data_IF_810201910109
#
_entry.id   IF_810201910109
#
_cell.length_a   1.000
_cell.length_b   1.000
_cell.length_c   1.000
_cell.angle_alpha   90.00
_cell.angle_beta   90.00
_cell.angle_gamma   90.00
#
_symmetry.space_group_name_H-M   'P 1'
#
loop_
_entity.id
_entity.type
_entity.pdbx_description
1 polymer ?
#
# COMPACT_ATOMS: atom_id res chain seq x y z
N UNK A 1 -8.39 9.35 11.18
CA UNK A 1 -7.78 9.33 9.86
C UNK A 1 -7.99 9.82 8.93
N UNK A 2 -7.86 11.21 8.46
CA UNK A 2 -7.97 11.67 6.93
C UNK A 2 -7.92 11.36 5.60
N UNK A 3 -6.69 10.86 5.63
CA UNK A 3 -6.64 9.69 4.44
C UNK A 3 -7.73 8.75 4.37
N UNK A 4 -8.17 7.79 4.90
CA UNK A 4 -8.74 6.96 5.43
C UNK A 4 -10.11 7.06 5.02
N UNK A 5 -10.45 8.39 5.69
CA UNK A 5 -11.89 8.91 5.28
C UNK A 5 -12.37 8.80 3.48
N UNK A 6 -10.90 10.13 2.90
CA UNK A 6 -11.07 10.01 1.52
C UNK A 6 -10.99 8.72 0.30
N UNK A 7 -10.22 7.82 1.30
CA UNK A 7 -10.35 6.58 0.64
C UNK A 7 -11.84 5.84 0.62
N UNK A 8 -12.84 5.95 1.67
CA UNK A 8 -13.56 5.63 2.10
C UNK A 8 -14.84 6.60 0.97
N UNK A 9 -14.46 7.97 1.41
CA UNK A 9 -15.59 8.51 0.24
C UNK A 9 -15.67 8.06 -0.85
N UNK A 10 -14.49 7.87 -1.55
CA UNK A 10 -14.33 6.77 -2.91
C UNK A 10 -14.82 5.54 -2.95
N UNK A 11 -15.43 5.24 -1.84
CA UNK A 11 -15.86 3.85 -1.85
C UNK A 11 -15.45 3.03 -1.12
N UNK A 12 -13.69 2.91 -1.33
CA UNK A 12 -12.82 1.65 -0.93
C UNK A 12 -12.55 1.62 0.60
N UNK A 13 -12.95 0.48 0.96
CA UNK A 13 -13.02 0.03 2.12
C UNK A 13 -11.41 0.03 2.64
N UNK A 14 -11.20 1.21 3.74
CA UNK A 14 -9.56 1.45 4.28
C UNK A 14 -10.10 1.11 6.15
N UNK A 15 -8.71 0.40 6.44
CA UNK A 15 -8.60 0.35 7.90
C UNK A 15 -7.62 0.77 8.51
N UNK A 16 -7.35 1.55 9.14
CA UNK A 16 -6.19 2.00 9.90
C UNK A 16 -5.76 1.10 10.56
N UNK A 17 -3.98 0.87 10.91
CA UNK A 17 -3.41 0.13 11.63
C UNK A 17 -3.24 1.45 12.80
N UNK A 18 -3.54 1.38 13.85
CA UNK A 18 -3.16 2.05 15.28
C UNK A 18 -2.06 1.53 16.02
N UNK A 19 -2.23 0.62 16.21
CA UNK A 19 -0.94 -0.18 16.99
C UNK A 19 0.64 0.21 16.83
N UNK A 20 0.87 0.10 17.74
CA UNK A 20 2.45 0.88 18.58
C UNK A 20 3.52 -0.01 18.17
N UNK A 21 3.20 -1.06 16.98
CA UNK A 21 3.93 -2.06 16.90
C UNK A 21 4.86 -1.77 15.30
N UNK A 22 6.41 -2.10 15.31
CA UNK A 22 7.01 -1.89 14.46
C UNK A 22 6.37 -2.52 13.22
N UNK A 23 7.22 -1.71 11.59
CA UNK A 23 6.65 -2.23 10.39
C UNK A 23 6.20 -3.26 10.15
N UNK A 24 7.29 -4.29 10.38
CA UNK A 24 7.03 -5.76 10.39
C UNK A 24 6.06 -6.11 11.09
N UNK A 25 5.06 -5.77 12.45
CA UNK A 25 4.12 -6.53 12.90
C UNK A 25 2.63 -5.59 11.55
N UNK A 26 2.97 -5.00 11.58
CA UNK A 26 2.01 -3.73 10.61
C UNK A 26 1.78 -4.40 9.04
N UNK A 27 2.90 -4.58 8.86
CA UNK A 27 2.84 -5.71 7.19
C UNK A 27 2.24 -7.20 7.09
N UNK A 28 2.65 -8.24 8.66
CA UNK A 28 1.82 -9.12 9.12
C UNK A 28 0.21 -9.40 8.87
N UNK A 29 -0.06 -8.17 9.68
CA UNK A 29 -1.39 -7.63 10.10
C UNK A 29 -2.03 -7.45 8.78
N UNK A 30 -1.20 -6.87 7.81
CA UNK A 30 -2.19 -6.53 6.46
C UNK A 30 -2.51 -7.66 5.41
N UNK A 31 -1.13 -8.32 5.54
CA UNK A 31 -1.26 -9.77 5.02
C UNK A 31 -2.55 -10.86 5.41
N UNK A 32 -2.39 -11.00 7.35
CA UNK A 32 -3.13 -11.49 7.31
C UNK A 32 -4.78 -11.12 7.46
N UNK A 33 -4.91 -9.31 6.97
CA UNK A 33 -6.57 -8.98 6.37
C UNK A 33 -6.73 -9.49 4.87
N UNK A 34 -5.56 -9.75 4.65
CA UNK A 34 -5.51 -10.00 2.38
C UNK A 34 -5.75 -8.52 2.37
N UNK A 35 -5.47 -7.58 2.93
CA UNK A 35 -5.18 -6.72 2.07
C UNK A 35 -5.01 -6.49 0.64
N UNK A 36 -5.08 -5.82 -0.34
CA UNK A 36 -4.52 -5.64 -1.64
C UNK A 36 -2.79 -4.68 -1.50
N UNK A 37 -3.19 -3.57 -0.97
CA UNK A 37 -2.35 -2.32 -1.00
C UNK A 37 -2.21 -2.01 0.81
N UNK A 38 -1.01 -1.58 0.43
CA UNK A 38 -0.83 -0.67 2.01
C UNK A 38 0.09 0.45 1.80
N UNK A 39 -0.73 1.56 2.83
CA UNK A 39 -0.47 3.14 2.28
C UNK A 39 0.52 3.27 3.75
N UNK A 40 2.03 3.77 3.62
CA UNK A 40 2.79 3.86 4.86
C UNK A 40 3.06 5.48 4.44
N UNK A 41 2.67 6.18 6.13
CA UNK A 41 3.25 7.67 5.99
C UNK A 41 4.14 7.23 7.29
N UNK A 42 5.38 8.19 6.80
CA UNK A 42 6.05 7.59 8.09
C UNK A 42 6.49 8.78 8.55
N UNK A 43 7.24 9.38 9.61
CA UNK A 43 7.62 10.96 10.01
C UNK A 43 7.86 11.94 8.75
N UNK A 44 9.32 10.93 7.98
CA UNK A 44 9.91 11.61 6.75
C UNK A 44 9.13 12.11 5.74
N UNK A 45 8.21 10.80 5.24
CA UNK A 45 6.79 10.68 4.39
C UNK A 45 6.18 12.19 4.34
N UNK A 46 5.70 12.39 5.95
CA UNK A 46 4.94 13.46 6.00
C UNK A 46 5.00 14.21 6.10
N UNK A 47 6.48 15.13 6.46
CA UNK A 47 7.36 15.82 6.60
C UNK A 47 7.45 16.70 4.74
N UNK A 48 7.81 15.56 3.98
CA UNK A 48 8.04 15.65 2.55
C UNK A 48 6.81 15.65 1.79
N UNK A 49 5.62 15.75 2.03
CA UNK A 49 4.20 15.61 1.71
C UNK A 49 4.57 14.16 0.77
N UNK A 50 5.21 13.00 0.79
CA UNK A 50 5.06 12.26 0.13
C UNK A 50 4.44 10.70 1.11
N UNK A 51 4.00 9.84 0.26
CA UNK A 51 3.40 8.54 0.66
C UNK A 51 3.96 7.26 -0.09
N UNK A 52 4.10 6.20 1.04
CA UNK A 52 4.75 5.22 0.31
C UNK A 52 3.80 4.11 0.20
N UNK A 53 3.17 3.89 -1.05
CA UNK A 53 2.21 2.61 -1.56
C UNK A 53 3.16 1.59 -1.65
N UNK A 54 2.30 0.24 -0.93
CA UNK A 54 3.51 -1.46 -1.07
C UNK A 54 1.63 -2.08 -2.13
N UNK A 55 2.49 -2.96 -2.91
CA UNK A 55 1.18 -3.76 -3.19
C UNK A 55 1.79 -4.96 -2.76
N UNK A 56 0.51 -5.61 -2.08
CA UNK A 56 1.09 -6.80 -1.32
C UNK A 56 0.86 -8.15 -2.41
N UNK A 57 -0.09 -8.04 -3.09
CA UNK A 57 -0.42 -8.72 -4.44
C UNK A 57 0.62 -9.10 -5.41
N UNK A 58 1.31 -8.11 -6.11
CA UNK A 58 2.12 -8.00 -6.77
C UNK A 58 3.51 -8.51 -5.90
N UNK A 59 3.69 -7.94 -4.55
CA UNK A 59 4.95 -8.57 -3.64
C UNK A 59 4.79 -9.94 -3.50
N UNK A 60 3.55 -10.33 -3.34
CA UNK A 60 3.68 -12.04 -3.16
C UNK A 60 3.36 -12.81 -4.67
N UNK A 61 3.09 -12.65 -5.73
CA UNK A 61 3.13 -13.07 -6.85
C UNK A 61 4.87 -12.87 -7.17
N UNK A 62 5.59 -12.05 -7.40
CA UNK A 62 7.14 -11.89 -7.45
C UNK A 62 7.55 -12.65 -6.13
N UNK A 63 7.54 -12.69 -5.16
CA UNK A 63 8.24 -13.71 -4.03
C UNK A 63 7.98 -15.10 -4.57
N UNK A 64 6.93 -15.31 -5.10
CA UNK A 64 6.82 -17.01 -5.60
C UNK A 64 7.32 -17.46 -6.78
N UNK A 65 7.51 -16.06 -7.81
CA UNK A 65 8.22 -16.60 -9.40
C UNK A 65 9.47 -16.24 -8.82
N UNK A 66 9.89 -15.93 -7.98
CA UNK A 66 11.47 -15.39 -8.24
C UNK A 66 12.28 -16.17 -7.60
N UNK A 67 13.27 -17.10 -8.15
CA UNK A 67 14.33 -18.05 -7.28
C UNK A 67 15.75 -17.65 -7.50
N UNK A 68 15.63 -16.30 -8.33
CA UNK A 68 16.86 -15.74 -7.41
C UNK A 68 17.31 -14.53 -6.83
N UNK A 69 17.43 -14.65 -5.31
CA UNK A 69 17.31 -13.52 -4.29
C UNK A 69 18.17 -11.94 -5.06
N UNK A 70 18.65 -11.67 -5.83
CA UNK A 70 19.65 -10.70 -6.01
C UNK A 70 19.33 -9.61 -6.36
N UNK A 71 18.02 -9.87 -7.54
CA UNK A 71 17.40 -9.12 -8.74
C UNK A 71 15.99 -8.85 -8.06
N UNK A 72 16.00 -9.23 -6.93
CA UNK A 72 14.65 -8.68 -6.23
C UNK A 72 14.91 -7.14 -5.29
N UNK A 73 16.02 -7.07 -4.80
CA UNK A 73 16.65 -5.76 -4.06
C UNK A 73 16.88 -5.11 -5.04
N UNK A 74 17.17 -4.44 -5.85
CA UNK A 74 17.49 -3.19 -6.79
C UNK A 74 16.31 -2.76 -7.25
N UNK A 75 15.09 -3.71 -7.53
CA UNK A 75 13.92 -2.45 -8.25
C UNK A 75 12.89 -1.99 -7.37
N UNK A 76 12.79 -3.06 -6.23
CA UNK A 76 11.50 -2.69 -4.95
C UNK A 76 10.13 -2.54 -6.49
N UNK A 77 9.96 -3.65 -6.71
CA UNK A 77 8.85 -3.22 -7.81
C UNK A 77 7.02 -3.00 -7.52
N UNK A 78 7.09 -3.34 -6.44
CA UNK A 78 5.51 -3.41 -5.63
C UNK A 78 5.96 -2.09 -4.89
N UNK A 79 6.77 -1.74 -4.70
CA UNK A 79 6.98 -0.17 -3.87
C UNK A 79 6.81 0.70 -4.80
N UNK A 80 5.32 1.95 -4.58
CA UNK A 80 5.76 3.39 -5.24
C UNK A 80 5.45 4.06 -4.24
N UNK A 81 6.16 5.36 -4.30
CA UNK A 81 6.47 6.80 -3.60
C UNK A 81 5.10 8.00 -4.35
N UNK A 82 4.48 8.23 -3.83
CA UNK A 82 3.40 9.17 -4.42
C UNK A 82 3.32 10.23 -3.51
N UNK A 83 3.03 11.99 -4.20
CA UNK A 83 2.57 12.83 -3.73
C UNK A 83 0.93 12.38 -2.66
N UNK A 84 1.07 13.05 -1.47
CA UNK A 84 -0.28 13.01 -0.71
C UNK A 84 -1.34 13.30 -1.73
N UNK A 85 -1.57 14.37 -2.07
CA UNK A 85 -2.37 14.90 -3.05
C UNK A 85 -3.31 13.26 -4.33
N UNK A 86 -2.10 12.90 -4.59
CA UNK A 86 -2.54 12.30 -5.73
C UNK A 86 -2.88 10.70 -4.62
N UNK A 87 -2.74 10.41 -3.69
CA UNK A 87 -3.37 8.95 -2.68
C UNK A 87 -4.51 8.62 -3.73
N UNK A 88 -5.76 9.09 -3.60
CA UNK A 88 -6.78 9.02 -4.08
C UNK A 88 -6.55 8.53 -5.29
N UNK A 89 -6.69 8.99 -6.37
CA UNK A 89 -5.95 9.16 -7.60
C UNK A 89 -5.48 7.05 -8.03
N UNK A 90 -4.69 7.44 -7.48
CA UNK A 90 -3.21 5.97 -7.37
C UNK A 90 -3.71 5.20 -6.73
N UNK A 91 -4.66 5.11 -5.78
CA UNK A 91 -5.22 3.98 -4.83
C UNK A 91 -6.37 3.67 -5.69
N UNK A 92 -7.13 4.41 -6.14
CA UNK A 92 -8.41 3.74 -7.22
C UNK A 92 -7.82 3.28 -8.50
N UNK A 93 -6.90 3.94 -8.93
CA UNK A 93 -6.01 3.09 -10.21
C UNK A 93 -5.22 1.81 -10.30
N UNK A 94 -5.00 1.25 -8.99
CA UNK A 94 -4.22 0.18 -8.95
C UNK A 94 -5.59 -0.48 -7.71
N UNK A 95 -6.31 -0.17 -7.21
CA UNK A 95 -7.69 -1.06 -7.06
C UNK A 95 -8.39 -1.33 -8.43
N UNK A 96 -8.25 -1.07 -9.38
CA UNK A 96 -9.28 -1.13 -10.85
C UNK A 96 -8.61 -2.22 -10.95
N UNK A 97 -7.08 -2.96 -11.11
CA UNK A 97 -6.65 -3.87 -11.40
C UNK A 97 -6.90 -5.01 -10.41
N UNK A 98 -7.42 -5.03 -9.36
CA UNK A 98 -8.41 -5.99 -8.97
C UNK A 98 -9.53 -6.35 -8.91
N UNK A 99 -10.34 -5.51 -9.60
CA UNK A 99 -11.89 -5.86 -10.04
C UNK A 99 -12.57 -4.82 -9.11
N UNK A 100 -12.07 -3.67 -8.36
CA UNK A 100 -12.76 -2.41 -7.64
C UNK A 100 -13.45 -1.91 -8.64
N UNK A 101 -14.40 -1.88 -8.70
CA UNK A 101 -16.04 -1.13 -9.30
C UNK A 101 -16.51 -0.12 -8.37
N UNK A 102 -16.34 1.30 -8.78
CA UNK A 102 -16.74 2.28 -8.08
C UNK A 102 -17.98 2.46 -8.09
N UNK A 103 -18.63 2.21 -7.12
CA UNK A 103 -20.53 1.77 -7.18
C UNK A 103 -20.54 3.30 -7.30
#
# INVERSE_FOLDING_TARGET
HKMAKELRDVGIKTEVYTGNFGLKAQMKYADRRHSPLVIIEGTIEREEGTLTIKDLIEGKKLSNSVQDRETWTEKRPAQEVIQRSDLVNKVCNMMQRYGYQKK
#
